data_IF_724318302958
#
_entry.id   IF_724318302958
#
_cell.length_a   1.000
_cell.length_b   1.000
_cell.length_c   1.000
_cell.angle_alpha   90.00
_cell.angle_beta   90.00
_cell.angle_gamma   90.00
#
_symmetry.space_group_name_H-M   'P 1'
#
loop_
_entity.id
_entity.type
_entity.pdbx_description
1 polymer ?
#
# COMPACT_ATOMS: atom_id res chain seq x y z
N UNK A 1 -38.55 9.48 26.70
CA UNK A 1 -36.59 9.35 26.70
C UNK A 1 -36.35 11.04 26.03
N UNK A 2 -36.60 12.34 26.71
CA UNK A 2 -35.34 12.77 27.45
C UNK A 2 -34.13 12.89 27.21
N UNK A 3 -33.90 13.78 26.85
CA UNK A 3 -32.80 15.08 26.56
C UNK A 3 -32.18 15.59 27.43
N UNK A 4 -31.28 15.75 27.71
CA UNK A 4 -30.59 15.96 29.20
C UNK A 4 -29.50 17.14 28.32
N UNK A 5 -30.38 18.24 29.02
CA UNK A 5 -29.87 19.59 28.70
C UNK A 5 -28.81 19.59 29.58
N UNK A 6 -27.23 20.47 28.91
CA UNK A 6 -26.30 20.75 29.35
C UNK A 6 -26.45 23.06 28.93
N UNK A 7 -26.56 22.96 30.02
CA UNK A 7 -27.12 25.01 29.59
C UNK A 7 -26.29 25.83 30.37
N UNK A 8 -26.08 27.14 29.45
CA UNK A 8 -25.70 27.99 29.99
C UNK A 8 -24.17 28.24 30.21
N UNK A 9 -23.59 29.45 29.44
CA UNK A 9 -22.63 30.21 29.39
C UNK A 9 -23.17 31.17 28.52
N UNK A 10 -24.42 31.86 28.48
CA UNK A 10 -24.67 33.05 28.10
C UNK A 10 -24.18 34.50 29.17
N UNK A 11 -22.72 35.12 28.63
CA UNK A 11 -22.44 36.61 29.59
C UNK A 11 -21.79 37.09 27.91
N UNK A 12 -22.39 38.35 28.42
CA UNK A 12 -22.36 39.52 27.29
C UNK A 12 -21.07 40.07 26.80
N UNK A 13 -20.27 40.53 25.63
CA UNK A 13 -20.19 41.86 25.35
C UNK A 13 -18.22 41.38 25.47
N UNK A 14 -17.94 41.11 23.89
CA UNK A 14 -17.09 41.78 22.92
C UNK A 14 -17.57 41.90 21.53
N UNK A 15 -18.14 42.72 20.68
CA UNK A 15 -17.79 42.71 19.04
C UNK A 15 -16.25 43.11 18.84
N UNK A 16 -16.23 42.09 18.28
CA UNK A 16 -14.82 42.61 17.25
C UNK A 16 -14.94 42.00 16.01
N UNK A 17 -15.05 42.63 15.07
CA UNK A 17 -14.72 41.81 13.29
C UNK A 17 -13.32 41.86 13.60
N UNK A 18 -13.17 40.47 13.09
CA UNK A 18 -11.57 40.16 12.60
C UNK A 18 -12.01 39.53 11.47
N UNK A 19 -12.13 39.79 10.16
CA UNK A 19 -11.95 38.92 8.89
C UNK A 19 -10.56 38.09 8.55
N UNK A 20 -11.16 37.04 8.21
CA UNK A 20 -9.55 36.45 7.21
C UNK A 20 -8.30 36.11 8.36
N UNK A 21 -8.18 34.97 8.37
CA UNK A 21 -7.14 33.98 7.63
C UNK A 21 -6.85 33.00 8.16
N UNK A 22 -7.44 31.43 7.98
CA UNK A 22 -6.72 29.96 7.79
C UNK A 22 -5.34 30.50 7.92
N UNK A 23 -4.73 29.55 8.25
CA UNK A 23 -4.05 28.21 7.81
C UNK A 23 -4.17 26.79 8.98
N UNK A 24 -4.69 26.12 8.26
CA UNK A 24 -3.87 24.80 7.67
C UNK A 24 -2.66 24.44 8.17
N UNK A 25 -3.01 24.09 9.40
CA UNK A 25 -1.65 23.42 10.32
C UNK A 25 -1.97 22.10 9.28
N UNK A 26 -1.26 21.83 8.06
CA UNK A 26 -0.96 20.78 7.74
C UNK A 26 -0.12 20.03 8.56
N UNK A 27 -0.51 18.95 8.92
CA UNK A 27 -0.24 17.59 9.52
C UNK A 27 1.25 17.39 8.40
N UNK A 28 2.31 18.19 9.29
CA UNK A 28 3.55 17.75 8.43
C UNK A 28 4.70 16.67 9.07
N UNK A 29 3.70 15.80 9.65
CA UNK A 29 5.16 14.66 10.89
C UNK A 29 4.41 13.16 9.78
N UNK A 30 3.71 13.06 9.02
CA UNK A 30 3.66 11.92 7.96
C UNK A 30 4.20 11.75 7.24
N UNK A 31 4.99 13.07 6.48
CA UNK A 31 5.49 13.26 5.10
C UNK A 31 6.95 12.37 5.32
N UNK A 32 7.41 11.28 6.01
CA UNK A 32 9.02 11.46 6.18
C UNK A 32 8.94 9.74 6.32
N UNK A 33 7.91 8.85 6.37
CA UNK A 33 8.16 7.68 6.34
C UNK A 33 7.68 6.61 5.60
N UNK A 34 7.94 7.17 4.22
CA UNK A 34 7.58 6.57 3.24
C UNK A 34 8.36 7.21 2.20
N UNK A 35 9.06 6.33 1.62
CA UNK A 35 10.31 6.58 1.21
C UNK A 35 9.65 7.16 -0.36
N UNK A 36 9.98 7.94 -1.27
CA UNK A 36 9.36 8.60 -2.15
C UNK A 36 9.54 7.53 -3.52
N UNK A 37 8.40 7.48 -4.38
CA UNK A 37 8.13 6.10 -4.80
C UNK A 37 9.16 6.19 -6.29
N UNK A 38 10.07 5.45 -6.22
CA UNK A 38 11.01 4.95 -7.63
C UNK A 38 10.49 3.56 -7.33
N UNK A 39 10.94 2.67 -8.26
CA UNK A 39 10.65 0.96 -8.55
C UNK A 39 11.64 0.84 -7.78
N UNK A 40 12.80 0.65 -7.20
CA UNK A 40 13.26 -0.07 -6.34
C UNK A 40 13.71 0.21 -4.92
N UNK A 41 12.44 1.16 -4.63
CA UNK A 41 11.60 1.30 -3.43
C UNK A 41 10.36 0.53 -2.84
N UNK A 42 9.71 0.21 -4.59
CA UNK A 42 8.36 -0.71 -4.28
C UNK A 42 9.08 -2.28 -3.68
N UNK A 43 10.24 -2.28 -4.57
CA UNK A 43 10.98 -3.34 -4.66
C UNK A 43 10.95 -4.13 -3.39
N UNK A 44 11.59 -3.11 -2.65
CA UNK A 44 12.59 -3.14 -1.21
C UNK A 44 10.83 -3.07 -0.32
N UNK A 45 10.05 -2.40 -0.43
CA UNK A 45 8.80 -2.95 0.67
C UNK A 45 8.25 -3.57 0.19
N UNK A 46 8.13 -4.42 -1.04
CA UNK A 46 7.33 -5.90 -1.06
C UNK A 46 8.29 -6.87 -0.50
N UNK A 47 9.74 -7.11 -1.03
CA UNK A 47 10.31 -8.14 -0.06
C UNK A 47 10.80 -7.76 1.37
N UNK A 48 10.34 -6.42 1.82
CA UNK A 48 10.48 -6.27 3.58
C UNK A 48 9.24 -7.31 3.85
N UNK A 49 8.06 -6.89 3.40
CA UNK A 49 6.77 -7.57 3.67
C UNK A 49 6.88 -9.22 3.68
N UNK A 50 7.25 -9.62 2.46
CA UNK A 50 7.31 -11.03 2.22
C UNK A 50 8.53 -11.25 3.72
N UNK A 51 9.03 -10.94 3.94
CA UNK A 51 10.15 -11.51 4.45
C UNK A 51 9.73 -11.53 6.23
N UNK A 52 8.94 -10.90 6.68
CA UNK A 52 7.82 -10.92 7.39
C UNK A 52 6.51 -12.00 7.47
N UNK A 53 6.04 -12.08 6.21
CA UNK A 53 4.25 -12.58 6.58
C UNK A 53 5.26 -14.66 6.23
N UNK A 54 6.01 -14.47 4.69
CA UNK A 54 6.69 -15.81 4.34
C UNK A 54 8.12 -16.30 4.99
N UNK A 55 8.00 -16.66 6.20
CA UNK A 55 9.32 -17.03 7.10
C UNK A 55 10.09 -17.94 6.44
N UNK A 56 9.76 -19.12 5.89
CA UNK A 56 10.66 -20.00 4.83
C UNK A 56 11.56 -19.14 3.78
N UNK A 57 10.57 -18.03 3.42
CA UNK A 57 11.42 -17.89 1.83
C UNK A 57 12.48 -16.70 2.26
N UNK A 58 13.78 -17.11 1.54
CA UNK A 58 15.27 -16.78 1.57
C UNK A 58 15.01 -14.92 1.42
N UNK A 59 15.63 -14.01 1.88
CA UNK A 59 15.93 -12.78 0.81
C UNK A 59 15.99 -12.50 -0.27
N UNK A 60 16.70 -13.46 -0.78
CA UNK A 60 16.77 -13.30 -2.69
C UNK A 60 15.52 -14.31 -2.78
N UNK A 61 14.56 -15.52 -2.19
CA UNK A 61 13.30 -15.65 -2.53
C UNK A 61 12.38 -14.12 -2.40
N UNK A 62 12.48 -13.41 -1.23
CA UNK A 62 11.47 -12.16 -1.06
C UNK A 62 12.15 -11.01 -2.11
N UNK A 63 13.36 -10.81 -2.66
CA UNK A 63 13.81 -10.03 -3.89
C UNK A 63 12.95 -10.58 -4.81
N UNK A 64 13.32 -11.96 -5.19
CA UNK A 64 12.24 -12.44 -6.41
C UNK A 64 11.00 -12.07 -6.73
N UNK A 65 10.50 -12.79 -5.27
CA UNK A 65 8.84 -12.41 -5.74
C UNK A 65 8.53 -10.58 -5.92
N UNK A 66 9.33 -9.89 -5.15
CA UNK A 66 9.10 -8.47 -5.47
C UNK A 66 9.34 -8.00 -7.18
N UNK A 67 10.95 -8.58 -7.42
CA UNK A 67 10.41 -7.88 -8.88
C UNK A 67 9.72 -8.83 -9.80
N UNK A 68 9.53 -9.78 -9.22
CA UNK A 68 8.72 -10.58 -10.40
C UNK A 68 7.10 -9.89 -10.25
N UNK A 69 6.51 -9.26 -8.70
CA UNK A 69 5.49 -8.51 -8.56
C UNK A 69 5.09 -7.46 -9.59
N UNK A 70 6.43 -6.41 -9.97
CA UNK A 70 6.43 -5.62 -10.99
C UNK A 70 6.32 -5.92 -12.34
N UNK A 71 6.90 -7.06 -12.50
CA UNK A 71 6.68 -7.31 -13.74
C UNK A 71 5.35 -7.60 -14.20
N UNK A 72 4.47 -8.46 -13.41
CA UNK A 72 3.55 -9.42 -13.73
C UNK A 72 2.16 -9.17 -13.31
N UNK A 73 2.12 -8.23 -12.14
CA UNK A 73 0.78 -7.16 -12.08
C UNK A 73 0.47 -5.71 -11.85
N UNK A 74 -0.14 -5.50 -12.70
CA UNK A 74 -0.49 -4.03 -12.45
C UNK A 74 -0.64 -3.07 -11.12
N UNK A 75 -0.61 -1.85 -11.17
CA UNK A 75 -0.43 -1.38 -9.96
C UNK A 75 -1.71 -1.41 -8.95
N UNK A 76 -2.71 -1.35 -9.13
CA UNK A 76 -3.86 -1.65 -8.51
C UNK A 76 -3.97 -3.21 -7.46
N UNK A 77 -3.29 -4.13 -8.64
CA UNK A 77 -3.17 -5.58 -8.24
C UNK A 77 -2.12 -5.51 -7.04
N UNK A 78 -0.87 -4.73 -7.69
CA UNK A 78 0.30 -4.89 -6.17
C UNK A 78 -0.08 -4.13 -5.08
N UNK A 79 -0.61 -2.84 -5.82
CA UNK A 79 -1.30 -2.33 -4.04
C UNK A 79 -2.55 -2.49 -3.70
N UNK A 80 -3.14 -3.79 -3.99
CA UNK A 80 -4.12 -4.89 -3.15
C UNK A 80 -3.73 -5.84 -2.71
N UNK A 81 -2.56 -6.66 -3.30
CA UNK A 81 -1.90 -7.85 -2.29
C UNK A 81 -1.05 -7.14 -1.24
N UNK A 82 -0.50 -6.10 -1.39
CA UNK A 82 0.56 -5.08 -0.12
C UNK A 82 -0.85 -4.84 0.75
N UNK A 83 -1.71 -4.10 0.24
CA UNK A 83 -2.92 -3.47 1.50
C UNK A 83 -3.59 -4.78 2.08
N UNK A 84 -3.80 -6.15 1.52
CA UNK A 84 -4.52 -7.03 2.19
C UNK A 84 -3.73 -7.42 3.54
N UNK A 85 -2.37 -7.14 3.43
CA UNK A 85 -1.44 -7.57 4.15
C UNK A 85 -1.14 -6.66 5.74
N UNK A 86 -0.94 -5.15 4.61
CA UNK A 86 -0.64 -4.19 5.47
C UNK A 86 -1.85 -3.68 6.56
N UNK A 87 -2.60 -3.22 5.22
CA UNK A 87 -3.97 -2.43 6.24
C UNK A 87 -5.34 -3.36 4.99
N UNK A 88 -5.77 -4.05 6.14
CA UNK A 88 -6.88 -5.24 5.64
C UNK A 88 -7.95 -4.17 4.80
N UNK A 89 -8.35 -3.15 6.01
CA UNK A 89 -9.48 -1.79 5.37
C UNK A 89 -9.33 -0.67 4.29
N UNK A 90 -7.86 -0.87 3.91
CA UNK A 90 -7.71 -0.03 2.73
C UNK A 90 -7.82 -0.83 1.47
N UNK A 91 -7.33 -2.75 1.82
CA UNK A 91 -7.74 -3.29 0.36
C UNK A 91 -9.59 -3.28 0.68
N UNK A 92 -10.38 -3.74 1.77
CA UNK A 92 -11.58 -4.02 1.11
C UNK A 92 -12.41 -2.25 0.87
N UNK A 93 -11.64 -1.27 1.00
CA UNK A 93 -11.91 0.16 0.02
C UNK A 93 -11.94 -0.11 -1.39
N UNK A 94 -10.42 -0.73 -1.44
CA UNK A 94 -9.88 -1.18 -3.27
C UNK A 94 -11.14 -1.64 -3.83
N UNK A 95 -12.08 -2.64 -3.21
CA UNK A 95 -12.94 -3.41 -3.36
C UNK A 95 -14.08 -2.73 -3.77
N UNK A 96 -14.86 -2.26 -2.71
CA UNK A 96 -15.78 -0.73 -2.88
C UNK A 96 -15.58 0.12 -4.10
N UNK A 97 -14.39 0.53 -4.16
CA UNK A 97 -14.03 1.44 -5.36
C UNK A 97 -14.40 1.01 -6.19
N UNK A 98 -14.39 -0.40 -6.20
CA UNK A 98 -14.24 -0.71 -7.91
C UNK A 98 -12.46 -0.66 -8.72
N UNK A 99 -11.64 -0.72 -7.44
CA UNK A 99 -10.53 -0.56 -8.02
C UNK A 99 -9.53 -2.00 -8.38
N UNK A 100 -9.97 -2.82 -7.54
CA UNK A 100 -10.00 -4.36 -7.94
C UNK A 100 -11.17 -5.14 -8.00
N UNK A 101 -11.14 -5.84 -8.95
CA UNK A 101 -12.15 -6.85 -8.91
C UNK A 101 -12.11 -7.92 -8.60
N UNK A 102 -13.01 -8.82 -8.59
CA UNK A 102 -12.62 -10.77 -8.78
C UNK A 102 -11.47 -11.10 -9.77
N UNK A 103 -12.15 -10.42 -10.71
CA UNK A 103 -10.71 -10.96 -12.04
C UNK A 103 -8.90 -10.64 -11.88
N UNK A 104 -9.03 -9.44 -10.80
CA UNK A 104 -7.85 -8.67 -10.08
C UNK A 104 -7.20 -9.92 -9.33
N UNK A 105 -8.43 -10.43 -8.38
CA UNK A 105 -7.99 -10.89 -7.34
C UNK A 105 -7.36 -12.47 -7.83
N UNK A 106 -7.85 -13.19 -8.75
CA UNK A 106 -7.48 -14.33 -9.58
C UNK A 106 -6.35 -14.39 -10.23
N UNK A 107 -5.87 -13.18 -10.87
CA UNK A 107 -4.22 -12.57 -11.27
C UNK A 107 -3.46 -13.02 -10.35
N UNK A 108 -3.69 -12.10 -9.36
CA UNK A 108 -2.71 -11.89 -7.90
C UNK A 108 -2.78 -13.27 -7.03
N UNK A 109 -3.71 -14.17 -6.91
CA UNK A 109 -3.62 -15.58 -6.64
C UNK A 109 -2.73 -16.42 -7.48
N UNK A 110 -3.07 -16.34 -8.69
CA UNK A 110 -2.04 -17.39 -10.13
C UNK A 110 -0.77 -16.66 -9.55
N UNK A 111 -0.45 -15.31 -9.47
CA UNK A 111 0.69 -14.95 -9.70
C UNK A 111 1.53 -15.37 -8.57
N UNK A 112 0.84 -15.33 -7.58
CA UNK A 112 1.33 -15.96 -5.88
C UNK A 112 1.33 -17.39 -5.79
N UNK A 113 0.92 -17.88 -6.61
CA UNK A 113 1.30 -19.34 -6.45
C UNK A 113 2.31 -20.15 -7.48
N UNK A 114 2.29 -19.66 -8.87
CA UNK A 114 3.08 -19.39 -9.68
C UNK A 114 4.84 -19.15 -9.19
N UNK A 115 4.71 -17.86 -8.47
CA UNK A 115 6.13 -17.05 -7.85
C UNK A 115 6.75 -17.93 -6.75
N UNK A 116 5.64 -17.59 -6.17
CA UNK A 116 5.92 -18.42 -4.47
C UNK A 116 7.24 -19.77 -4.71
N UNK A 117 6.81 -20.71 -5.62
CA UNK A 117 7.80 -21.85 -5.33
C UNK A 117 9.08 -21.78 -6.13
N UNK A 118 8.73 -21.21 -7.33
CA UNK A 118 9.67 -20.51 -8.08
C UNK A 118 11.01 -19.64 -7.50
N UNK A 119 10.90 -18.86 -7.00
CA UNK A 119 11.30 -17.73 -5.76
C UNK A 119 11.91 -18.16 -4.92
N UNK A 120 11.34 -19.59 -4.02
CA UNK A 120 11.36 -20.28 -2.82
C UNK A 120 12.87 -21.05 -2.93
N UNK A 121 12.53 -21.46 -4.27
CA UNK A 121 13.69 -22.93 -4.90
C UNK A 121 14.94 -22.51 -5.59
N UNK A 122 14.84 -20.83 -6.03
CA UNK A 122 15.97 -20.41 -6.48
C UNK A 122 16.23 -20.46 -7.78
N UNK A 123 15.39 -21.24 -8.14
CA UNK A 123 14.75 -21.30 -10.26
C UNK A 123 15.25 -20.26 -10.78
N UNK A 124 14.62 -18.97 -10.18
CA UNK A 124 14.46 -17.86 -10.60
C UNK A 124 15.38 -17.34 -10.94
N UNK A 125 15.73 -17.32 -12.27
CA UNK A 125 16.91 -16.12 -13.21
C UNK A 125 16.55 -14.51 -13.60
N UNK A 126 16.59 -14.02 -12.94
CA UNK A 126 16.42 -12.66 -13.37
C UNK A 126 16.72 -11.87 -14.60
N UNK A 127 18.50 -12.69 -14.91
CA UNK A 127 19.31 -12.35 -15.88
C UNK A 127 18.28 -13.17 -17.40
N UNK A 128 17.71 -14.01 -17.03
CA UNK A 128 17.05 -14.83 -18.08
C UNK A 128 15.86 -13.93 -18.72
N UNK A 129 15.11 -13.33 -17.86
CA UNK A 129 14.21 -12.30 -18.56
C UNK A 129 13.90 -10.96 -19.01
N UNK A 130 15.69 -10.57 -19.64
CA UNK A 130 16.10 -9.26 -19.98
C UNK A 130 15.79 -9.17 -21.75
N UNK A 131 14.33 -9.46 -22.03
CA UNK A 131 14.68 -9.52 -23.86
C UNK A 131 15.49 -8.13 -24.39
N UNK A 132 15.94 -9.40 -25.91
CA UNK A 132 16.86 -8.70 -26.42
C UNK A 132 16.89 -7.24 -26.90
N UNK A 133 16.37 -6.05 -26.59
CA UNK A 133 16.29 -5.29 -27.18
C UNK A 133 16.22 -4.13 -26.29
N UNK A 134 16.82 -3.91 -25.23
CA UNK A 134 16.77 -3.04 -24.21
C UNK A 134 18.80 -2.55 -24.24
N UNK A 135 19.35 -2.52 -25.50
CA UNK A 135 21.05 -1.95 -25.24
C UNK A 135 20.67 -1.16 -26.76
#
# INVERSE_FOLDING_TARGET
MLIKRQRICTGLATCFLFAALAPALASDEAAQMFPEEGQGNQVGLIAGICAVQLKDMSPEGCQCLAEQSLVRLSDPQRDYMIATVISPPAAERMLGDQRVGQADQKVIFDFLNDSLTSCETGTYNPDAQVPPSAQ
#
